data_IF_519662285772
#
_entry.id   IF_519662285772
#
_cell.length_a   1.000
_cell.length_b   1.000
_cell.length_c   1.000
_cell.angle_alpha   90.00
_cell.angle_beta   90.00
_cell.angle_gamma   90.00
#
_symmetry.space_group_name_H-M   'P 1'
#
loop_
_entity.id
_entity.type
_entity.pdbx_description
1 polymer ?
#
# COMPACT_ATOMS: atom_id res chain seq x y z
N UNK A 1 4.44 4.41 29.74
CA UNK A 1 4.05 5.07 28.11
C UNK A 1 4.05 4.05 27.08
N UNK A 2 2.47 4.10 26.33
CA UNK A 2 2.46 3.32 25.47
C UNK A 2 3.02 3.43 24.16
N UNK A 3 3.60 2.87 23.39
CA UNK A 3 4.26 3.09 22.28
C UNK A 3 3.18 2.87 20.54
N UNK A 4 2.18 2.00 20.67
CA UNK A 4 1.30 1.93 20.06
C UNK A 4 -0.35 2.40 20.66
N UNK A 5 -0.55 3.35 19.69
CA UNK A 5 -1.90 3.56 19.96
C UNK A 5 -3.04 2.45 18.60
N UNK A 6 -4.39 2.42 19.00
CA UNK A 6 -4.87 1.63 17.74
C UNK A 6 -6.19 2.72 17.19
N UNK A 7 -6.22 2.93 16.36
CA UNK A 7 -7.22 3.65 15.97
C UNK A 7 -8.34 2.97 14.82
N UNK A 8 -9.44 3.22 15.08
CA UNK A 8 -10.78 2.48 13.79
C UNK A 8 -11.72 2.97 13.68
N UNK A 9 -12.16 2.69 12.41
CA UNK A 9 -13.15 3.71 11.58
C UNK A 9 -14.56 3.08 12.25
N UNK A 10 -15.46 3.97 12.14
CA UNK A 10 -17.01 3.34 12.95
C UNK A 10 -17.27 2.01 12.59
N UNK A 11 -16.78 1.57 11.24
CA UNK A 11 -17.54 0.33 11.37
C UNK A 11 -16.46 -0.59 12.03
N UNK A 12 -15.33 -0.64 11.49
CA UNK A 12 -14.33 -1.15 12.56
C UNK A 12 -14.64 -1.60 14.11
N UNK A 13 -14.95 -0.03 14.60
CA UNK A 13 -15.14 -0.13 16.00
C UNK A 13 -16.63 -1.21 16.06
N UNK A 14 -17.28 -0.76 15.18
CA UNK A 14 -18.38 -1.60 15.69
C UNK A 14 -18.52 -3.14 15.56
N UNK A 15 -17.68 -3.87 14.47
CA UNK A 15 -16.91 -5.31 14.26
C UNK A 15 -16.28 -5.35 15.59
N UNK A 16 -15.15 -4.71 16.29
CA UNK A 16 -14.37 -4.98 17.43
C UNK A 16 -15.13 -5.15 18.41
N UNK A 17 -16.13 -4.37 18.81
CA UNK A 17 -17.32 -4.72 19.42
C UNK A 17 -18.02 -5.38 19.70
N UNK A 18 -18.26 -6.39 18.76
CA UNK A 18 -19.51 -7.08 18.41
C UNK A 18 -18.69 -8.96 18.55
N UNK A 19 -17.29 -9.00 17.96
CA UNK A 19 -16.82 -9.99 16.94
C UNK A 19 -15.31 -10.04 17.93
N UNK A 20 -14.99 -8.88 18.62
CA UNK A 20 -13.37 -8.56 18.59
C UNK A 20 -12.35 -8.40 17.29
N UNK A 21 -10.97 -8.69 17.53
CA UNK A 21 -10.10 -9.20 16.52
C UNK A 21 -9.64 -10.66 16.02
N UNK A 22 -9.96 -10.93 14.76
CA UNK A 22 -9.02 -12.46 15.04
C UNK A 22 -8.65 -11.85 13.39
N UNK A 23 -7.62 -13.78 13.25
CA UNK A 23 -6.42 -13.04 11.75
C UNK A 23 -7.72 -13.20 11.01
N UNK A 24 -8.71 -14.23 11.06
CA UNK A 24 -10.03 -14.47 9.33
C UNK A 24 -10.72 -13.26 9.26
N UNK A 25 -10.90 -12.37 10.55
CA UNK A 25 -11.51 -10.85 10.13
C UNK A 25 -11.15 -10.09 8.97
N UNK A 26 -9.39 -10.22 9.07
CA UNK A 26 -8.74 -9.86 7.59
C UNK A 26 -8.77 -9.78 6.32
N UNK A 27 -9.22 -8.63 5.74
CA UNK A 27 -9.28 -9.05 4.37
C UNK A 27 -8.71 -8.08 3.13
N UNK A 28 -7.64 -6.81 3.86
CA UNK A 28 -6.24 -6.40 3.26
C UNK A 28 -5.89 -5.58 4.20
N UNK A 29 -4.36 -5.83 3.95
CA UNK A 29 -3.49 -5.07 4.65
C UNK A 29 -2.79 -3.77 3.83
N UNK A 30 -2.77 -2.23 3.86
CA UNK A 30 -2.17 -1.75 3.34
C UNK A 30 -0.70 -1.42 3.46
N UNK A 31 0.26 -0.91 2.75
CA UNK A 31 1.69 -0.78 2.91
C UNK A 31 2.09 0.59 2.48
N UNK A 32 1.96 1.43 2.96
CA UNK A 32 2.62 2.71 2.70
C UNK A 32 3.53 3.13 2.29
N UNK A 33 3.65 4.06 1.58
CA UNK A 33 4.88 4.90 1.08
C UNK A 33 5.42 5.76 2.34
N UNK A 34 6.95 5.93 2.31
CA UNK A 34 6.98 6.29 3.20
C UNK A 34 9.09 6.81 3.81
N UNK A 35 9.24 5.40 3.12
CA UNK A 35 10.97 5.66 2.73
C UNK A 35 10.89 4.95 4.40
N UNK A 36 12.34 5.51 4.80
CA UNK A 36 12.67 4.98 5.91
C UNK A 36 11.93 5.12 7.52
N UNK A 37 10.62 5.27 6.96
CA UNK A 37 9.78 5.41 8.09
C UNK A 37 8.94 4.24 8.42
N UNK A 38 9.16 3.13 7.25
CA UNK A 38 8.24 1.95 7.45
C UNK A 38 9.28 0.99 8.13
N UNK A 39 10.84 1.22 8.40
CA UNK A 39 11.50 0.84 9.42
C UNK A 39 11.03 0.34 10.74
N UNK A 40 10.41 0.66 11.37
CA UNK A 40 9.96 0.87 12.60
C UNK A 40 8.55 -0.08 12.53
N UNK A 41 8.12 -0.27 11.20
CA UNK A 41 7.20 -1.60 11.79
C UNK A 41 7.73 -2.67 11.56
N UNK A 42 8.91 -3.52 11.56
CA UNK A 42 9.60 -3.92 11.00
C UNK A 42 9.49 -5.26 11.77
N UNK A 43 9.20 -4.99 13.48
CA UNK A 43 8.92 -5.80 14.48
C UNK A 43 6.95 -6.33 14.15
N UNK A 44 6.43 -5.13 14.08
CA UNK A 44 5.01 -5.69 13.88
C UNK A 44 4.98 -6.28 13.04
N UNK A 45 5.63 -5.97 11.48
CA UNK A 45 5.37 -6.77 10.34
C UNK A 45 5.71 -8.29 11.00
N UNK A 46 6.70 -8.66 11.22
CA UNK A 46 7.09 -9.84 12.12
C UNK A 46 5.89 -10.73 12.58
N UNK A 47 5.80 -9.77 14.00
CA UNK A 47 4.55 -10.20 14.72
C UNK A 47 3.06 -10.94 13.45
N UNK A 48 2.85 -9.89 12.59
CA UNK A 48 1.40 -9.79 11.97
C UNK A 48 1.59 -11.26 10.77
N UNK A 49 2.55 -11.04 9.82
CA UNK A 49 3.08 -11.92 9.13
C UNK A 49 3.69 -13.48 9.31
N UNK A 50 4.28 -13.10 10.80
CA UNK A 50 4.98 -14.81 11.06
C UNK A 50 4.33 -14.93 12.34
N UNK A 51 3.63 -14.57 12.86
CA UNK A 51 2.94 -15.77 13.96
C UNK A 51 1.32 -15.48 13.88
N UNK A 52 0.90 -13.97 13.58
CA UNK A 52 -0.39 -14.05 14.55
C UNK A 52 -1.20 -14.23 13.00
N UNK A 53 -1.56 -13.95 11.86
CA UNK A 53 -1.89 -14.18 10.61
C UNK A 53 -1.84 -15.75 10.04
N UNK A 54 -1.00 -16.17 10.24
CA UNK A 54 -0.63 -17.70 9.86
C UNK A 54 -1.79 -18.04 10.59
N UNK A 55 -2.50 -18.17 11.87
CA UNK A 55 -3.56 -18.90 12.47
C UNK A 55 -4.92 -18.97 11.72
N UNK A 56 -4.91 -17.85 10.72
CA UNK A 56 -6.29 -18.37 9.51
C UNK A 56 -5.56 -18.62 8.41
N UNK A 57 -6.59 -19.15 7.79
CA UNK A 57 -6.16 -19.66 6.31
C UNK A 57 -7.02 -18.60 5.68
N UNK A 58 -7.66 -17.69 5.72
CA UNK A 58 -8.55 -16.80 5.13
C UNK A 58 -6.84 -15.92 4.09
N UNK A 59 -8.37 -15.88 2.32
CA UNK A 59 -7.04 -15.00 1.78
C UNK A 59 -7.17 -13.83 2.17
N UNK A 60 -6.19 -13.09 1.66
CA UNK A 60 -5.50 -11.33 2.59
C UNK A 60 -4.87 -10.42 1.44
N UNK A 61 -5.64 -9.51 0.76
CA UNK A 61 -5.02 -8.73 -0.31
C UNK A 61 -4.16 -7.79 0.21
N UNK A 62 -3.06 -7.66 -0.21
CA UNK A 62 -1.68 -6.78 0.41
C UNK A 62 -1.43 -5.56 -0.39
N UNK A 63 -1.57 -4.31 -0.38
CA UNK A 63 -1.60 -3.34 -1.09
C UNK A 63 -0.18 -2.66 -0.63
N UNK A 64 0.75 -1.86 -1.45
CA UNK A 64 1.48 -1.71 -1.30
C UNK A 64 1.86 -0.13 -2.50
N UNK A 65 2.52 0.58 -1.87
CA UNK A 65 3.28 2.20 -2.71
C UNK A 65 4.75 2.08 -2.23
N UNK A 66 5.69 2.24 -2.71
CA UNK A 66 6.89 2.43 -2.41
C UNK A 66 6.98 1.64 -1.37
N UNK A 67 8.05 1.57 -0.63
CA UNK A 67 8.65 1.07 0.58
C UNK A 67 7.19 -0.43 1.15
N UNK A 68 6.32 0.54 1.34
CA UNK A 68 5.14 -0.77 0.83
C UNK A 68 5.23 -1.44 0.35
N UNK A 69 5.29 -1.24 -0.86
CA UNK A 69 5.24 -2.47 -1.92
C UNK A 69 6.38 -3.00 -1.68
N UNK A 70 7.48 -3.04 -1.41
CA UNK A 70 8.58 -3.54 -0.40
C UNK A 70 8.29 -4.91 0.47
N UNK A 71 7.53 -4.27 1.45
CA UNK A 71 7.17 -4.84 2.46
C UNK A 71 5.98 -5.94 1.91
N UNK A 72 5.05 -5.28 1.86
CA UNK A 72 3.97 -6.16 1.05
C UNK A 72 4.90 -7.62 0.39
N UNK A 73 5.39 -7.59 -0.47
CA UNK A 73 6.15 -8.01 -1.03
C UNK A 73 6.83 -9.19 -0.27
N UNK A 74 7.44 -8.81 0.48
CA UNK A 74 7.95 -9.51 2.11
C UNK A 74 7.25 -10.68 2.37
N UNK A 75 6.14 -9.87 2.57
CA UNK A 75 5.10 -10.71 3.73
C UNK A 75 4.72 -11.91 2.69
N UNK A 76 4.80 -11.79 1.62
CA UNK A 76 4.52 -13.03 1.10
C UNK A 76 5.45 -14.33 0.45
N UNK A 77 6.90 -14.23 1.34
CA UNK A 77 8.13 -15.14 0.86
C UNK A 77 7.76 -15.96 2.02
N UNK A 78 7.90 -17.35 1.93
CA UNK A 78 7.67 -18.72 2.61
C UNK A 78 8.18 -18.33 3.79
N UNK A 79 9.37 -17.70 4.46
CA UNK A 79 9.19 -17.04 5.64
C UNK A 79 9.84 -16.03 6.01
N UNK A 80 8.64 -15.34 6.14
CA UNK A 80 8.00 -13.61 6.00
C UNK A 80 8.69 -12.96 7.49
N UNK A 81 9.02 -13.58 8.37
CA UNK A 81 9.73 -13.12 9.74
C UNK A 81 11.10 -13.13 9.56
N UNK A 82 12.14 -13.99 8.56
CA UNK A 82 13.47 -13.75 8.92
C UNK A 82 13.63 -12.51 7.57
N UNK A 83 12.88 -12.39 6.48
CA UNK A 83 12.75 -11.73 4.96
C UNK A 83 12.40 -10.49 5.61
N UNK A 84 11.67 -10.04 6.84
CA UNK A 84 11.65 -8.86 7.36
C UNK A 84 13.19 -8.56 7.93
N UNK A 85 13.64 -9.11 8.33
CA UNK A 85 14.53 -9.11 9.45
C UNK A 85 16.04 -8.90 8.64
N UNK A 86 16.16 -9.11 6.94
CA UNK A 86 17.05 -9.22 5.75
C UNK A 86 16.94 -8.21 5.56
N UNK A 87 15.09 -7.39 4.97
CA UNK A 87 15.21 -6.47 4.26
C UNK A 87 15.37 -4.73 5.29
N UNK A 88 15.41 -4.64 6.32
CA UNK A 88 15.30 -4.12 7.64
C UNK A 88 16.88 -3.96 7.72
N UNK A 89 17.53 -4.62 7.91
CA UNK A 89 19.27 -4.81 7.80
C UNK A 89 19.63 -3.99 6.54
N UNK A 90 19.36 -4.56 5.28
CA UNK A 90 19.55 -4.38 4.18
C UNK A 90 19.20 -2.62 3.81
N UNK A 91 17.95 -2.20 3.91
CA UNK A 91 18.02 -1.09 4.19
C UNK A 91 18.57 0.22 5.16
N UNK A 92 18.72 -0.24 6.22
CA UNK A 92 19.60 0.49 7.11
C UNK A 92 20.98 0.59 6.81
N UNK A 93 21.35 -0.68 6.10
CA UNK A 93 22.92 -0.83 5.82
C UNK A 93 22.96 0.13 4.60
N UNK A 94 21.99 0.56 3.92
CA UNK A 94 22.00 1.72 2.54
C UNK A 94 22.96 2.77 3.01
N UNK A 95 23.90 2.90 2.06
CA UNK A 95 24.75 3.85 1.97
C UNK A 95 25.64 4.26 0.34
N UNK A 96 25.55 5.17 -0.34
CA UNK A 96 26.08 5.44 -1.41
C UNK A 96 27.62 6.40 -1.34
N UNK A 97 28.82 5.77 -1.91
CA UNK A 97 30.08 6.78 -1.86
C UNK A 97 29.91 7.43 -2.52
N UNK A 98 29.51 8.77 -2.05
CA UNK A 98 29.90 9.92 -3.08
C UNK A 98 31.50 10.23 -3.55
N UNK A 99 31.43 10.62 -5.35
CA UNK A 99 32.35 10.49 -5.98
C UNK A 99 33.27 12.01 -5.70
N UNK A 100 34.17 12.67 -5.54
CA UNK A 100 34.82 13.98 -4.94
C UNK A 100 34.39 14.78 -5.76
N UNK A 101 34.00 15.71 -4.94
CA UNK A 101 33.38 17.00 -5.48
C UNK A 101 31.57 16.63 -5.77
N UNK A 102 30.84 15.71 -5.31
CA UNK A 102 29.81 15.57 -5.37
C UNK A 102 28.86 15.63 -4.11
N UNK A 103 27.44 16.45 -4.29
CA UNK A 103 27.04 16.47 -2.89
C UNK A 103 25.85 15.81 -2.35
N UNK A 104 25.76 14.63 -3.64
CA UNK A 104 24.36 13.89 -3.42
C UNK A 104 24.82 12.45 -4.30
N UNK A 105 24.42 11.55 -4.28
CA UNK A 105 24.72 10.06 -5.45
C UNK A 105 23.95 10.47 -6.67
N UNK A 106 24.30 10.27 -8.03
CA UNK A 106 23.56 10.65 -9.08
C UNK A 106 22.03 9.71 -9.00
N UNK A 107 21.11 10.13 -9.56
CA UNK A 107 19.60 9.30 -9.59
C UNK A 107 19.84 7.73 -10.49
N UNK A 108 20.90 8.08 -11.41
CA UNK A 108 21.05 6.66 -12.21
C UNK A 108 21.89 5.74 -11.33
N UNK A 109 23.10 6.07 -10.53
CA UNK A 109 23.42 5.02 -9.69
C UNK A 109 22.70 4.15 -8.31
N UNK A 110 21.83 5.37 -7.70
CA UNK A 110 20.87 4.84 -6.68
C UNK A 110 19.56 4.01 -7.27
N UNK A 111 19.32 4.12 -8.79
CA UNK A 111 18.17 3.36 -9.37
C UNK A 111 18.63 2.16 -10.13
N UNK A 112 20.11 2.00 -10.11
CA UNK A 112 20.91 0.58 -10.40
C UNK A 112 20.84 0.11 -9.10
N UNK A 113 22.09 0.54 -7.89
CA UNK A 113 21.93 -0.21 -6.78
C UNK A 113 20.51 -0.72 -5.85
N UNK A 114 19.34 -0.01 -6.19
CA UNK A 114 18.20 -0.65 -5.61
C UNK A 114 17.85 -1.53 -6.38
N UNK A 115 17.84 -1.85 -8.01
CA UNK A 115 17.77 -3.05 -8.98
C UNK A 115 18.29 -4.21 -8.66
N UNK A 116 19.88 -4.01 -7.96
CA UNK A 116 20.45 -4.75 -7.83
C UNK A 116 20.08 -5.57 -6.33
N UNK A 117 20.07 -4.51 -5.74
CA UNK A 117 19.66 -5.02 -4.50
C UNK A 117 18.13 -6.09 -4.51
N UNK A 118 16.90 -5.39 -5.24
CA UNK A 118 15.91 -6.30 -5.21
C UNK A 118 16.38 -7.81 -6.41
N UNK A 119 17.18 -7.57 -7.00
CA UNK A 119 17.75 -9.23 -7.60
C UNK A 119 18.15 -9.80 -6.49
N UNK A 120 19.14 -9.52 -5.73
CA UNK A 120 19.57 -10.46 -4.25
C UNK A 120 18.84 -10.92 -3.67
N UNK A 121 17.76 -9.87 -3.47
CA UNK A 121 16.47 -10.12 -2.42
C UNK A 121 15.42 -11.38 -2.76
N UNK A 122 15.08 -10.81 -4.14
CA UNK A 122 14.16 -11.95 -4.88
C UNK A 122 14.27 -13.10 -5.57
N UNK A 123 15.50 -12.85 -6.05
CA UNK A 123 16.22 -13.69 -7.05
C UNK A 123 15.84 -14.68 -6.88
N UNK A 124 15.02 -15.62 -7.83
CA UNK A 124 14.61 -17.19 -7.35
C UNK A 124 13.63 -17.09 -6.46
N UNK A 125 13.32 -16.40 -6.06
CA UNK A 125 12.40 -16.25 -5.12
C UNK A 125 11.15 -15.72 -5.24
N UNK A 126 10.54 -15.50 -6.60
CA UNK A 126 9.71 -14.47 -7.62
C UNK A 126 8.20 -15.40 -7.41
N UNK A 127 8.38 -16.28 -7.30
CA UNK A 127 7.07 -17.36 -7.39
C UNK A 127 6.38 -17.98 -6.44
N UNK A 128 7.61 -17.34 -5.17
CA UNK A 128 6.54 -17.59 -3.52
C UNK A 128 5.74 -16.34 -3.51
N UNK A 129 5.69 -15.18 -4.00
CA UNK A 129 4.71 -14.07 -3.91
C UNK A 129 4.05 -13.75 -5.48
N UNK A 130 4.17 -14.91 -6.24
CA UNK A 130 3.23 -14.81 -7.49
C UNK A 130 2.52 -15.73 -6.81
N UNK A 131 2.53 -16.93 -6.32
CA UNK A 131 1.62 -18.33 -6.49
C UNK A 131 1.47 -18.13 -4.70
N UNK A 132 1.53 -16.91 -4.00
CA UNK A 132 1.54 -17.19 -2.68
C UNK A 132 -0.11 -17.87 -2.31
N UNK A 133 -0.77 -19.00 -1.62
CA UNK A 133 -1.84 -19.67 -1.19
C UNK A 133 -2.87 -18.76 -0.89
N UNK A 134 -2.50 -17.34 0.03
CA UNK A 134 -3.36 -17.06 0.64
C UNK A 134 -3.06 -15.37 0.44
N UNK A 135 -1.93 -14.44 -0.14
CA UNK A 135 -1.57 -13.36 0.00
C UNK A 135 -1.48 -13.28 -1.45
N UNK A 136 -2.72 -11.58 -2.20
CA UNK A 136 -2.88 -11.39 -3.18
C UNK A 136 -2.12 -10.02 -3.36
N UNK A 137 -0.94 -9.83 -3.88
CA UNK A 137 -0.24 -8.73 -3.76
C UNK A 137 -1.15 -7.54 -4.84
N UNK A 138 -0.73 -6.32 -4.62
CA UNK A 138 -1.27 -5.24 -5.47
C UNK A 138 0.15 -4.18 -5.20
N UNK A 139 0.45 -4.16 -6.05
CA UNK A 139 1.71 -2.84 -6.27
C UNK A 139 1.15 -1.62 -7.31
N UNK A 140 1.40 -0.77 -6.68
CA UNK A 140 0.57 0.20 -6.98
C UNK A 140 2.05 1.35 -7.61
N UNK A 141 1.75 1.84 -8.85
CA UNK A 141 2.90 3.06 -9.46
C UNK A 141 2.40 3.85 -9.95
N UNK A 142 2.60 4.88 -10.16
CA UNK A 142 2.54 6.49 -11.05
C UNK A 142 3.15 6.08 -12.41
N UNK A 143 2.22 5.81 -13.53
CA UNK A 143 2.55 6.50 -14.40
C UNK A 143 2.37 7.50 -15.36
N UNK A 144 3.53 8.25 -15.54
CA UNK A 144 3.21 9.62 -16.50
C UNK A 144 2.43 9.46 -17.61
N UNK A 145 2.13 10.53 -17.91
CA UNK A 145 0.94 10.63 -18.85
C UNK A 145 1.45 11.81 -19.95
N UNK A 146 1.43 12.21 -20.93
CA UNK A 146 1.55 13.41 -21.81
C UNK A 146 2.84 13.64 -21.56
N UNK A 147 3.39 14.88 -20.97
CA UNK A 147 4.60 15.80 -20.45
C UNK A 147 5.33 14.71 -19.88
N UNK A 148 5.02 13.65 -18.60
CA UNK A 148 5.37 12.94 -18.00
C UNK A 148 5.54 11.53 -18.19
N UNK A 149 4.77 11.57 -19.50
CA UNK A 149 4.97 9.91 -20.13
C UNK A 149 6.22 9.59 -20.88
N UNK A 150 7.88 10.89 -20.68
CA UNK A 150 9.04 10.27 -20.31
C UNK A 150 9.75 10.96 -19.99
N UNK A 151 10.84 10.57 -18.70
CA UNK A 151 11.62 11.34 -17.85
C UNK A 151 12.66 12.43 -18.64
N UNK A 152 12.86 13.60 -18.19
CA UNK A 152 13.59 14.66 -18.82
C UNK A 152 13.79 15.77 -17.77
N UNK A 153 14.67 16.82 -18.30
CA UNK A 153 14.98 17.79 -17.55
C UNK A 153 14.47 18.88 -17.35
N UNK A 154 13.67 18.89 -18.35
CA UNK A 154 12.50 19.99 -18.79
C UNK A 154 11.22 19.37 -18.32
N UNK A 155 10.85 18.23 -18.96
CA UNK A 155 9.27 17.69 -19.01
C UNK A 155 9.15 17.22 -17.46
N UNK A 156 10.02 16.74 -16.87
CA UNK A 156 9.51 16.11 -15.66
C UNK A 156 9.42 17.31 -14.42
N UNK A 157 10.12 18.36 -13.67
CA UNK A 157 10.02 19.32 -13.53
C UNK A 157 8.43 19.75 -13.85
N UNK A 158 8.36 20.11 -15.05
CA UNK A 158 7.30 21.32 -15.64
C UNK A 158 5.85 19.86 -15.28
N UNK A 159 5.93 18.63 -15.67
CA UNK A 159 4.96 17.77 -15.53
C UNK A 159 4.54 17.65 -14.07
N UNK A 160 5.33 17.86 -13.25
CA UNK A 160 5.19 17.65 -12.19
C UNK A 160 4.39 19.35 -10.90
N UNK A 161 4.97 19.70 -11.92
CA UNK A 161 4.32 21.39 -11.13
C UNK A 161 2.84 21.56 -11.91
N UNK A 162 2.57 21.03 -13.23
CA UNK A 162 1.50 20.84 -13.54
C UNK A 162 0.33 19.51 -12.86
N UNK A 163 1.38 18.51 -12.53
CA UNK A 163 0.32 17.98 -11.64
C UNK A 163 -0.33 17.93 -10.34
N UNK A 164 1.03 19.04 -9.55
CA UNK A 164 0.51 19.69 -8.45
C UNK A 164 -0.13 20.56 -8.40
N UNK A 165 -0.31 21.98 -9.15
CA UNK A 165 -1.00 22.59 -9.75
C UNK A 165 -2.84 22.09 -9.81
N UNK A 166 -2.89 21.06 -10.66
CA UNK A 166 -4.22 20.40 -10.89
C UNK A 166 -4.33 19.52 -9.91
N UNK A 167 -4.12 19.28 -8.82
CA UNK A 167 -4.04 18.43 -7.81
C UNK A 167 -4.66 19.55 -6.76
N UNK A 168 -4.20 20.84 -6.51
CA UNK A 168 -4.68 21.78 -5.37
C UNK A 168 -6.01 22.29 -6.16
N UNK A 169 -6.33 22.22 -7.31
CA UNK A 169 -7.13 22.47 -7.48
C UNK A 169 -8.46 21.39 -7.13
N UNK A 170 -8.32 20.17 -7.83
CA UNK A 170 -8.90 18.96 -7.80
C UNK A 170 -8.40 17.55 -7.97
N UNK A 171 -8.17 16.72 -6.64
CA UNK A 171 -7.07 15.82 -7.09
C UNK A 171 -7.34 14.97 -8.22
N UNK A 172 -8.80 14.87 -8.71
CA UNK A 172 -8.97 14.38 -9.80
C UNK A 172 -8.20 14.51 -11.36
N UNK A 173 -7.74 15.48 -11.05
CA UNK A 173 -7.60 16.42 -12.26
C UNK A 173 -5.79 15.99 -12.82
N UNK A 174 -5.26 15.81 -11.40
CA UNK A 174 -3.98 15.25 -11.67
C UNK A 174 -4.17 13.72 -12.60
N UNK A 175 -5.13 13.15 -12.58
CA UNK A 175 -5.74 12.26 -13.39
C UNK A 175 -5.51 12.72 -15.21
N UNK A 176 -4.95 13.92 -15.73
CA UNK A 176 -4.43 14.12 -16.89
C UNK A 176 -3.18 13.90 -17.06
N UNK A 177 -1.96 14.12 -15.43
CA UNK A 177 -0.88 14.23 -15.85
C UNK A 177 -0.30 12.66 -15.65
N UNK A 178 -1.24 12.21 -14.58
CA UNK A 178 -0.58 10.34 -14.19
C UNK A 178 -1.89 9.71 -13.81
N UNK A 179 -1.52 8.29 -14.31
CA UNK A 179 -2.25 6.94 -14.37
C UNK A 179 -1.64 6.48 -12.70
N UNK A 180 -2.95 5.70 -12.20
CA UNK A 180 -2.97 4.79 -11.12
C UNK A 180 -2.37 3.69 -11.64
N UNK A 181 -1.41 2.65 -12.06
CA UNK A 181 -1.36 1.29 -12.48
C UNK A 181 -0.82 0.41 -11.31
N UNK A 182 -2.28 -0.53 -11.33
CA UNK A 182 -1.84 -1.92 -10.28
C UNK A 182 -1.06 -2.66 -10.79
N UNK A 183 -0.07 -3.31 -10.29
CA UNK A 183 0.18 -5.11 -10.86
C UNK A 183 -0.10 -6.04 -9.41
N UNK A 184 -0.62 -7.01 -10.09
CA UNK A 184 -1.80 -7.93 -8.98
C UNK A 184 -0.46 -9.28 -9.21
N UNK A 185 -0.23 -9.49 -8.58
CA UNK A 185 -0.91 -11.25 -8.02
C UNK A 185 -1.71 -12.23 -8.46
N UNK A 186 -1.57 -13.45 -8.52
CA UNK A 186 -2.74 -14.59 -8.37
C UNK A 186 -3.59 -13.80 -9.72
N UNK A 187 -3.10 -13.88 -11.07
CA UNK A 187 -3.71 -14.18 -11.73
C UNK A 187 -3.56 -15.64 -12.24
N UNK A 188 -4.67 -16.03 -11.93
CA UNK A 188 -5.01 -17.57 -12.58
C UNK A 188 -5.13 -17.22 -13.73
N UNK A 189 -4.57 -18.38 -14.68
CA UNK A 189 -4.73 -19.06 -15.86
C UNK A 189 -5.80 -19.37 -15.70
N UNK A 190 -7.14 -19.63 -16.69
CA UNK A 190 -8.44 -19.60 -16.64
C UNK A 190 -8.28 -20.76 -17.54
N UNK A 191 -8.49 -22.13 -17.18
CA UNK A 191 -8.12 -23.18 -18.09
C UNK A 191 -8.57 -22.98 -19.58
N UNK A 192 -9.12 -22.23 -19.65
CA UNK A 192 -9.64 -22.32 -21.65
C UNK A 192 -9.89 -20.74 -21.72
N UNK A 193 -9.47 -19.81 -21.46
CA UNK A 193 -9.28 -18.02 -22.08
C UNK A 193 -7.39 -18.05 -22.54
N UNK A 194 -7.92 -17.04 -23.42
CA UNK A 194 -6.64 -16.71 -23.46
C UNK A 194 -5.59 -15.53 -23.29
N UNK A 195 -6.46 -14.80 -22.27
CA UNK A 195 -5.75 -14.04 -21.10
C UNK A 195 -6.02 -14.08 -19.95
N UNK A 196 -4.81 -14.43 -18.54
CA UNK A 196 -5.41 -14.81 -17.20
C UNK A 196 -6.12 -13.41 -16.67
N UNK A 197 -7.38 -14.16 -15.79
CA UNK A 197 -8.47 -13.39 -15.54
C UNK A 197 -7.58 -12.64 -14.27
N UNK A 198 -7.54 -10.91 -14.18
CA UNK A 198 -6.69 -10.97 -13.10
C UNK A 198 -7.45 -10.38 -11.92
N UNK A 199 -7.32 -10.77 -10.68
CA UNK A 199 -7.95 -10.93 -9.60
C UNK A 199 -9.00 -9.52 -9.14
N UNK A 200 -9.90 -9.25 -8.64
CA UNK A 200 -10.36 -7.55 -8.19
C UNK A 200 -9.93 -6.97 -7.08
N UNK A 201 -9.65 -5.68 -7.52
CA UNK A 201 -8.72 -4.61 -6.38
C UNK A 201 -9.64 -5.00 -5.35
N UNK A 202 -8.93 -4.78 -3.96
CA UNK A 202 -9.73 -4.55 -2.92
C UNK A 202 -9.94 -3.03 -2.27
N UNK A 203 -10.19 -2.29 -3.72
CA UNK A 203 -10.67 -1.16 -3.24
C UNK A 203 -11.30 -0.55 -4.46
N UNK A 204 -12.00 0.45 -4.57
CA UNK A 204 -12.75 1.24 -5.50
C UNK A 204 -11.82 2.08 -6.51
N UNK A 205 -12.27 2.35 -7.69
CA UNK A 205 -11.29 2.89 -8.83
C UNK A 205 -11.80 4.22 -9.46
N UNK A 206 -12.76 4.69 -8.79
CA UNK A 206 -14.24 5.52 -9.06
C UNK A 206 -13.02 7.01 -9.17
N UNK A 207 -12.17 7.25 -7.82
CA UNK A 207 -11.38 8.01 -7.48
C UNK A 207 -10.17 8.80 -8.53
N UNK A 208 -9.80 7.71 -9.19
CA UNK A 208 -8.92 7.75 -10.40
C UNK A 208 -8.58 6.85 -11.40
N UNK A 209 -8.02 7.26 -12.25
CA UNK A 209 -7.65 6.55 -13.87
C UNK A 209 -7.43 5.32 -13.28
N UNK A 210 -7.29 4.29 -13.53
CA UNK A 210 -6.42 3.09 -12.87
C UNK A 210 -6.18 1.97 -14.21
N UNK A 211 -5.70 1.72 -13.98
CA UNK A 211 -4.70 0.24 -15.50
C UNK A 211 -4.51 -0.83 -14.19
N UNK A 212 -4.74 -1.87 -14.61
CA UNK A 212 -5.06 -3.17 -14.12
C UNK A 212 -3.69 -3.77 -14.76
N UNK A 213 -2.96 -4.41 -13.95
CA UNK A 213 -2.04 -5.61 -14.47
C UNK A 213 -1.33 -6.70 -13.98
N UNK A 214 -1.47 -7.68 -14.84
CA UNK A 214 -1.16 -9.07 -14.35
C UNK A 214 0.47 -9.02 -13.76
N UNK A 215 0.80 -9.36 -12.13
CA UNK A 215 2.43 -9.27 -12.03
C UNK A 215 2.81 -10.54 -12.51
N UNK A 216 4.07 -10.44 -12.87
CA UNK A 216 4.43 -11.58 -13.69
C UNK A 216 5.95 -11.48 -12.93
N UNK A 217 6.64 -12.91 -13.17
CA UNK A 217 8.30 -12.93 -13.60
C UNK A 217 8.87 -11.90 -13.45
N UNK A 218 8.76 -11.84 -15.20
CA UNK A 218 9.43 -10.54 -16.50
C UNK A 218 8.85 -9.03 -15.88
N UNK A 219 7.83 -9.06 -15.05
CA UNK A 219 7.72 -7.20 -14.61
C UNK A 219 7.69 -7.10 -13.12
N UNK A 220 7.70 -8.45 -12.08
CA UNK A 220 7.86 -8.22 -11.10
C UNK A 220 8.55 -7.00 -10.27
N UNK A 221 10.09 -7.30 -10.64
CA UNK A 221 11.43 -5.99 -10.54
C UNK A 221 10.86 -5.56 -10.26
N UNK A 222 10.51 -5.41 -11.83
CA UNK A 222 10.66 -3.65 -12.59
C UNK A 222 9.12 -2.54 -11.64
N UNK A 223 8.45 -3.78 -11.70
CA UNK A 223 7.50 -3.12 -10.22
C UNK A 223 7.85 -2.50 -9.28
N UNK A 224 7.96 -3.23 -8.61
CA UNK A 224 8.61 -2.63 -7.64
C UNK A 224 9.33 -1.69 -7.32
N UNK A 225 10.72 -1.68 -8.41
CA UNK A 225 11.34 -0.90 -8.64
C UNK A 225 10.60 0.61 -9.18
N UNK A 226 9.61 0.26 -9.78
CA UNK A 226 8.84 1.81 -10.16
C UNK A 226 8.31 2.15 -9.11
N UNK A 227 7.93 0.97 -8.33
CA UNK A 227 6.90 1.75 -7.38
C UNK A 227 7.80 2.55 -6.30
N UNK A 228 9.19 2.32 -6.04
CA UNK A 228 10.21 3.01 -5.46
C UNK A 228 10.52 3.96 -6.31
N UNK A 229 10.27 4.31 -7.35
CA UNK A 229 11.04 5.50 -8.14
C UNK A 229 10.44 6.92 -7.96
N UNK A 230 11.23 7.28 -7.06
CA UNK A 230 10.87 8.98 -6.41
C UNK A 230 11.40 9.63 -7.68
N UNK A 231 10.42 10.77 -7.89
CA UNK A 231 11.46 11.51 -8.92
C UNK A 231 11.93 12.37 -7.70
N UNK A 232 13.69 12.95 -9.21
CA UNK A 232 14.54 13.60 -8.76
C UNK A 232 15.77 12.48 -7.98
N UNK A 233 15.54 11.80 -7.23
CA UNK A 233 15.66 10.92 -6.38
C UNK A 233 16.36 9.70 -7.19
N UNK A 234 15.44 9.23 -7.92
CA UNK A 234 15.43 7.60 -8.63
C UNK A 234 15.09 7.92 -10.35
N UNK A 235 15.78 6.67 -10.93
CA UNK A 235 15.13 7.25 -12.45
C UNK A 235 14.24 6.75 -12.48
N UNK A 236 12.91 6.93 -13.63
CA UNK A 236 12.12 6.25 -13.88
C UNK A 236 11.96 4.69 -14.02
N UNK A 237 11.01 4.01 -14.01
CA UNK A 237 11.31 2.76 -14.70
C UNK A 237 10.30 3.19 -16.12
N UNK A 238 10.99 2.56 -17.09
CA UNK A 238 10.22 2.54 -18.46
C UNK A 238 9.85 1.51 -19.05
N UNK A 239 8.52 1.22 -20.05
CA UNK A 239 8.45 0.38 -20.48
C UNK A 239 8.12 -1.04 -19.92
N UNK A 240 7.25 -1.07 -18.81
CA UNK A 240 7.20 -2.41 -18.15
C UNK A 240 6.48 -3.32 -18.82
N UNK A 241 7.34 -4.58 -18.89
CA UNK A 241 6.28 -5.46 -19.86
C UNK A 241 5.01 -6.03 -19.36
N UNK A 242 3.97 -6.23 -20.46
CA UNK A 242 3.11 -6.45 -20.39
C UNK A 242 1.76 -4.94 -19.47
N UNK A 243 2.56 -4.16 -19.70
CA UNK A 243 1.82 -2.91 -19.30
C UNK A 243 1.99 -1.92 -19.78
N UNK A 244 0.86 -0.53 -20.26
CA UNK A 244 1.11 0.43 -20.55
C UNK A 244 2.36 1.15 -21.31
N UNK A 245 2.83 1.57 -22.45
CA UNK A 245 4.28 2.35 -22.62
C UNK A 245 4.28 3.64 -22.00
N UNK A 246 5.29 3.99 -20.79
CA UNK A 246 5.58 5.65 -20.47
C UNK A 246 6.43 4.76 -19.46
N UNK A 247 6.79 6.32 -19.13
CA UNK A 247 7.70 5.96 -17.30
C UNK A 247 6.68 5.92 -16.37
N UNK A 248 7.58 5.46 -15.55
CA UNK A 248 6.58 4.89 -14.33
C UNK A 248 7.26 5.65 -13.05
N UNK A 249 6.93 5.56 -12.05
CA UNK A 249 7.34 6.50 -10.89
C UNK A 249 6.53 6.12 -9.41
N UNK A 250 7.42 6.48 -8.08
CA UNK A 250 6.59 5.99 -7.53
C UNK A 250 5.39 5.98 -7.26
N UNK A 251 4.45 4.78 -6.64
CA UNK A 251 3.22 5.03 -6.43
C UNK A 251 2.62 6.12 -4.88
N UNK A 252 3.50 6.24 -4.09
CA UNK A 252 3.18 7.14 -3.35
C UNK A 252 2.87 8.63 -3.76
N UNK A 253 3.15 8.94 -5.16
CA UNK A 253 2.19 10.19 -6.01
C UNK A 253 1.08 10.18 -5.73
N UNK A 254 0.87 9.25 -6.09
CA UNK A 254 -1.02 9.15 -6.22
C UNK A 254 -1.54 9.04 -5.02
N UNK A 255 -0.66 7.64 -4.25
CA UNK A 255 -1.17 6.96 -3.31
C UNK A 255 -0.43 7.08 -1.92
N UNK A 256 -0.17 7.89 -1.49
CA UNK A 256 0.99 7.91 -0.17
C UNK A 256 0.87 7.31 1.11
N UNK A 257 -0.21 6.92 1.25
CA UNK A 257 -0.81 6.42 2.25
C UNK A 257 -1.93 5.32 2.29
N UNK A 258 -2.20 4.85 1.35
CA UNK A 258 -3.11 4.36 0.60
C UNK A 258 -4.67 4.71 1.12
N UNK A 259 -4.94 5.90 0.97
CA UNK A 259 -6.63 6.42 1.12
C UNK A 259 -7.44 5.91 0.33
N UNK A 260 -7.56 4.72 -0.06
CA UNK A 260 -7.94 4.36 -1.18
C UNK A 260 -9.81 3.48 -0.62
N UNK A 261 -10.93 3.42 -1.56
CA UNK A 261 -12.30 3.39 -0.76
C UNK A 261 -12.14 1.92 -0.11
N UNK A 262 -12.23 1.07 0.42
CA UNK A 262 -11.80 -0.10 0.67
C UNK A 262 -13.47 -0.68 1.42
N UNK A 263 -14.43 -0.03 0.86
CA UNK A 263 -16.15 -0.16 1.32
C UNK A 263 -16.90 -1.29 0.53
N UNK A 264 -16.00 -1.72 -0.36
CA UNK A 264 -16.54 -2.09 -2.07
C UNK A 264 -16.65 -3.92 -1.56
N UNK A 265 -18.00 -4.61 -1.22
CA UNK A 265 -18.18 -5.22 -1.61
C UNK A 265 -17.64 -6.64 -2.12
N UNK A 266 -17.36 -7.50 -2.43
CA UNK A 266 -17.15 -8.59 -3.25
C UNK A 266 -18.09 -8.87 -4.28
N UNK A 267 -19.51 -8.31 -3.93
CA UNK A 267 -20.52 -8.70 -5.22
C UNK A 267 -20.33 -7.21 -5.67
N UNK A 268 -19.83 -5.98 -5.63
CA UNK A 268 -19.53 -4.69 -6.11
C UNK A 268 -18.50 -4.89 -7.37
N UNK A 269 -17.28 -5.75 -6.58
CA UNK A 269 -16.12 -6.13 -7.60
C UNK A 269 -17.08 -7.12 -8.35
N UNK A 270 -17.13 -8.28 -8.49
CA UNK A 270 -17.72 -9.21 -9.25
C UNK A 270 -18.60 -8.78 -10.52
N UNK A 271 -19.24 -7.91 -10.09
CA UNK A 271 -20.75 -6.75 -10.53
C UNK A 271 -19.85 -5.61 -11.76
N UNK A 272 -18.62 -5.23 -10.94
CA UNK A 272 -18.13 -4.15 -11.76
C UNK A 272 -16.44 -5.09 -13.08
N UNK A 273 -16.90 -6.25 -12.40
CA UNK A 273 -15.72 -6.96 -13.56
C UNK A 273 -16.80 -7.85 -14.44
N UNK A 274 -17.46 -8.17 -14.25
CA UNK A 274 -18.74 -8.74 -15.36
C UNK A 274 -19.45 -7.60 -16.46
N UNK A 275 -19.74 -6.69 -15.79
CA UNK A 275 -20.08 -5.61 -16.76
C UNK A 275 -18.75 -4.50 -17.56
N UNK A 276 -17.37 -5.17 -17.47
CA UNK A 276 -16.49 -4.51 -18.35
C UNK A 276 -16.23 -5.94 -19.08
N UNK A 277 -16.73 -6.84 -19.07
CA UNK A 277 -16.30 -7.95 -20.27
C UNK A 277 -17.52 -8.45 -21.12
N UNK A 278 -18.81 -7.93 -21.01
CA UNK A 278 -20.05 -7.62 -21.56
C UNK A 278 -20.41 -6.15 -22.10
N UNK A 279 -19.71 -5.47 -23.15
CA UNK A 279 -20.65 -4.22 -23.81
C UNK A 279 -21.98 -4.59 -24.45
N UNK A 280 -22.95 -4.94 -23.80
CA UNK A 280 -24.06 -4.91 -24.02
C UNK A 280 -24.51 -4.22 -25.45
N UNK A 281 -24.52 -4.91 -26.36
CA UNK A 281 -25.23 -4.29 -27.77
C UNK A 281 -26.57 -4.24 -27.43
N UNK A 282 -27.70 -2.85 -26.78
CA UNK A 282 -28.38 -2.57 -26.85
C UNK A 282 -29.20 -2.10 -28.36
N UNK A 283 -29.93 -2.61 -28.63
CA UNK A 283 -30.67 -2.21 -30.19
C UNK A 283 -31.89 -3.35 -29.73
N UNK A 284 -32.69 -3.10 -28.55
CA UNK A 284 -34.39 -3.12 -29.11
C UNK A 284 -35.21 -2.44 -28.79
N UNK A 285 -35.94 -1.71 -29.13
CA UNK A 285 -36.94 -0.92 -28.48
C UNK A 285 -38.68 -1.99 -28.30
N UNK A 286 -39.25 -1.98 -27.33
CA UNK A 286 -40.50 -2.10 -27.37
C UNK A 286 -41.38 -3.32 -26.01
N UNK A 287 -41.90 -3.19 -25.07
CA UNK A 287 -43.16 -2.78 -25.18
C UNK A 287 -43.66 -2.88 -23.10
N UNK A 288 -44.48 -2.11 -23.05
CA UNK A 288 -44.91 -1.75 -21.67
C UNK A 288 -46.29 -3.20 -21.07
N UNK A 289 -45.96 -3.64 -20.34
CA UNK A 289 -46.98 -3.65 -19.72
C UNK A 289 -47.10 -3.80 -17.40
N UNK A 290 -47.54 -3.44 -16.96
CA UNK A 290 -47.73 -3.13 -15.74
C UNK A 290 -48.44 -4.29 -14.72
N UNK A 291 -47.55 -4.96 -14.14
CA UNK A 291 -48.32 -5.13 -13.04
C UNK A 291 -47.45 -5.06 -11.35
N UNK A 292 -48.85 -4.09 -10.84
CA UNK A 292 -48.82 -3.77 -9.49
C UNK A 292 -48.28 -5.09 -8.30
N UNK A 293 -47.31 -4.81 -7.54
CA UNK A 293 -47.31 -6.14 -6.35
C UNK A 293 -47.21 -5.35 -5.50
N UNK A 294 -48.21 -5.24 -4.37
CA UNK A 294 -48.65 -5.53 -3.46
C UNK A 294 -47.38 -5.84 -2.16
N UNK A 295 -47.14 -4.44 -1.67
CA UNK A 295 -45.90 -4.45 -0.34
C UNK A 295 -46.34 -5.26 0.76
N UNK A 296 -45.83 -6.19 1.37
CA UNK A 296 -46.40 -6.57 2.31
C UNK A 296 -44.65 -6.83 3.42
N UNK A 297 -44.58 -5.98 4.07
CA UNK A 297 -43.23 -5.92 5.08
C UNK A 297 -43.38 -6.58 5.96
N UNK A 298 -42.39 -7.84 6.01
CA UNK A 298 -41.28 -8.59 6.79
C UNK A 298 -40.37 -8.15 7.47
N UNK A 299 -40.08 -7.29 8.71
CA UNK A 299 -39.00 -7.17 9.16
C UNK A 299 -37.76 -8.08 9.75
N UNK A 300 -37.35 -8.74 8.16
CA UNK A 300 -36.14 -9.74 8.38
C UNK A 300 -35.25 -9.00 9.36
N UNK A 301 -35.18 -9.68 10.86
CA UNK A 301 -33.92 -9.70 11.51
C UNK A 301 -33.11 -10.60 10.91
N UNK A 302 -32.15 -10.07 9.70
CA UNK A 302 -31.05 -10.87 9.49
C UNK A 302 -30.05 -11.51 10.45
N UNK A 303 -29.60 -12.08 11.34
CA UNK A 303 -28.53 -12.47 11.83
C UNK A 303 -28.10 -13.15 10.52
N UNK A 304 -27.53 -11.91 9.88
CA UNK A 304 -26.08 -12.35 8.70
C UNK A 304 -25.20 -12.42 9.70
N UNK A 305 -24.46 -13.94 9.65
CA UNK A 305 -22.94 -14.16 9.95
C UNK A 305 -22.08 -13.43 9.52
N UNK A 306 -21.47 -12.63 10.74
CA UNK A 306 -20.48 -11.98 10.33
C UNK A 306 -19.37 -12.14 9.42
N UNK A 307 -19.54 -11.42 8.34
CA UNK A 307 -18.53 -11.22 6.79
C UNK A 307 -16.95 -12.09 7.14
N UNK A 308 -16.52 -13.27 7.38
CA UNK A 308 -15.36 -13.20 6.96
C UNK A 308 -14.55 -12.67 6.34
N UNK A 309 -13.46 -11.93 6.51
CA UNK A 309 -12.46 -10.97 5.92
C UNK A 309 -13.30 -9.54 5.51
N UNK A 310 -13.40 -9.16 6.63
CA UNK A 310 -14.37 -7.57 6.34
C UNK A 310 -13.36 -6.29 6.49
N UNK A 311 -12.31 -6.43 7.31
CA UNK A 311 -11.68 -5.43 8.15
C UNK A 311 -10.23 -5.37 7.29
N UNK A 312 -10.27 -4.11 6.95
CA UNK A 312 -8.49 -3.48 6.57
C UNK A 312 -7.50 -3.23 7.91
N UNK A 313 -6.44 -3.91 7.71
CA UNK A 313 -5.82 -3.93 9.02
C UNK A 313 -4.79 -2.98 8.26
N UNK A 314 -4.37 -1.65 9.12
CA UNK A 314 -3.25 -1.22 8.81
C UNK A 314 -2.14 -0.44 9.67
N UNK A 315 -1.14 -1.62 9.73
CA UNK A 315 0.24 -1.17 10.38
C UNK A 315 0.55 0.19 9.52
N UNK A 316 1.10 1.58 10.33
CA UNK A 316 1.10 2.51 9.68
C UNK A 316 2.09 3.26 10.76
N UNK A 317 2.75 4.35 9.97
CA UNK A 317 3.68 5.00 10.94
C UNK A 317 3.39 6.57 11.58
N UNK A 318 1.47 6.77 11.42
CA UNK A 318 1.69 8.13 11.76
C UNK A 318 -0.21 7.50 11.85
N UNK A 319 -1.45 8.53 12.77
CA UNK A 319 -2.55 8.27 12.24
C UNK A 319 -3.21 8.93 11.11
N UNK A 320 -2.95 10.22 10.26
CA UNK A 320 -3.22 10.50 9.55
C UNK A 320 -2.83 9.71 7.87
N UNK A 321 -3.99 9.41 7.49
CA UNK A 321 -3.73 8.66 6.37
C UNK A 321 -3.78 9.86 5.08
N UNK A 322 -2.84 10.01 4.60
CA UNK A 322 -2.38 11.24 3.65
C UNK A 322 -2.97 10.73 2.09
N UNK A 323 -3.46 11.33 1.17
CA UNK A 323 -3.98 10.77 -0.56
C UNK A 323 -2.82 10.21 -0.97
N UNK A 324 -2.46 11.21 -1.01
CA UNK A 324 -0.81 11.79 -2.14
C UNK A 324 -0.13 12.18 -1.37
N UNK A 325 0.99 12.34 -2.07
CA UNK A 325 2.49 12.79 -1.95
C UNK A 325 2.46 14.38 -1.89
N UNK A 326 1.56 14.77 -2.97
CA UNK A 326 1.65 16.09 -3.52
C UNK A 326 0.40 16.90 -2.29
N UNK A 327 -0.29 16.27 -1.73
CA UNK A 327 -1.31 16.41 -0.83
C UNK A 327 -0.66 16.69 0.70
N UNK A 328 0.89 16.44 0.63
CA UNK A 328 1.34 16.86 2.55
C UNK A 328 1.35 17.91 2.54
N UNK A 329 1.04 18.95 2.28
CA UNK A 329 1.17 20.51 2.18
C UNK A 329 -0.61 21.04 2.60
N UNK A 330 -1.35 19.93 1.96
CA UNK A 330 -3.03 20.05 1.66
C UNK A 330 -3.53 19.54 3.03
N UNK A 331 -3.37 20.07 4.58
CA UNK A 331 -3.33 19.42 5.71
C UNK A 331 -4.78 19.43 5.38
N UNK A 332 -5.88 19.76 5.17
CA UNK A 332 -7.59 19.83 4.88
C UNK A 332 -8.11 18.61 4.15
N UNK A 333 -7.21 17.61 3.27
CA UNK A 333 -7.08 16.02 3.20
C UNK A 333 -6.82 15.11 3.62
N UNK A 334 -6.18 15.49 4.93
CA UNK A 334 -5.92 14.80 5.92
C UNK A 334 -6.61 13.79 6.49
N UNK A 335 -8.07 14.67 6.71
CA UNK A 335 -9.37 13.86 7.15
C UNK A 335 -9.52 12.76 7.33
N UNK A 336 -9.91 11.87 8.15
CA UNK A 336 -10.40 10.34 7.46
C UNK A 336 -11.72 10.58 6.74
N UNK A 337 -11.93 9.54 6.06
CA UNK A 337 -13.09 9.52 5.11
C UNK A 337 -14.16 8.75 5.42
N UNK A 338 -15.09 7.74 5.10
CA UNK A 338 -15.85 7.05 4.60
C UNK A 338 -15.10 5.66 4.25
N UNK A 339 -13.97 6.21 3.28
CA UNK A 339 -13.04 5.26 2.18
C UNK A 339 -12.24 4.28 3.60
N UNK A 340 -12.41 4.78 4.87
CA UNK A 340 -11.62 4.13 6.46
C UNK A 340 -12.45 3.74 7.01
N UNK A 341 -13.70 3.59 6.73
CA UNK A 341 -14.76 3.04 7.65
C UNK A 341 -14.40 1.73 8.73
N UNK A 342 -14.08 0.46 7.77
CA UNK A 342 -13.50 -0.62 7.79
C UNK A 342 -12.04 -0.75 8.55
N UNK A 343 -11.17 0.38 8.58
CA UNK A 343 -9.98 0.10 8.94
C UNK A 343 -9.44 0.16 9.87
N UNK A 344 -8.30 -0.77 10.68
CA UNK A 344 -8.57 -0.71 12.07
C UNK A 344 -6.95 -0.24 11.84
N UNK A 345 -6.42 0.78 12.14
CA UNK A 345 -4.91 1.27 11.91
C UNK A 345 -4.11 1.43 13.16
N UNK A 346 -2.73 0.63 13.23
CA UNK A 346 -2.14 0.51 14.23
C UNK A 346 -0.90 1.42 14.06
N UNK A 347 -0.80 2.38 14.78
CA UNK A 347 0.10 3.65 14.72
C UNK A 347 0.89 3.48 16.20
N UNK A 348 2.25 4.38 16.00
CA UNK A 348 3.43 4.64 16.74
C UNK A 348 2.82 5.90 18.08
N UNK A 349 2.75 5.93 19.07
CA UNK A 349 2.20 7.31 20.23
C UNK A 349 2.93 8.05 19.74
N UNK A 350 2.52 9.62 19.45
CA UNK A 350 3.73 10.84 18.83
C UNK A 350 4.69 10.85 20.42
N UNK A 351 4.25 10.70 21.47
CA UNK A 351 5.32 11.08 23.01
C UNK A 351 5.83 9.99 22.74
N UNK A 352 5.53 8.42 22.65
CA UNK A 352 6.47 7.67 22.27
C UNK A 352 7.87 8.16 21.44
N UNK A 353 7.09 8.35 19.96
CA UNK A 353 7.99 8.97 18.95
C UNK A 353 9.22 9.95 19.36
N UNK A 354 9.01 10.37 20.32
CA UNK A 354 9.94 11.66 20.82
C UNK A 354 10.82 11.21 21.94
N UNK A 355 10.60 9.81 22.02
CA UNK A 355 11.69 9.57 22.75
C UNK A 355 12.36 8.33 21.97
N UNK A 356 12.47 8.20 20.58
CA UNK A 356 13.65 7.74 19.65
C UNK A 356 14.48 8.46 19.36
N UNK A 357 16.05 8.16 19.17
CA UNK A 357 16.33 9.17 18.54
C UNK A 357 16.25 10.11 17.58
N UNK A 358 16.77 11.04 17.83
CA UNK A 358 16.53 12.48 17.31
C UNK A 358 15.06 13.46 17.25
N UNK A 359 14.36 12.38 18.90
CA UNK A 359 12.94 12.69 18.51
C UNK A 359 12.02 12.47 17.38
N UNK A 360 12.33 11.45 16.68
CA UNK A 360 11.15 11.41 15.58
C UNK A 360 11.66 10.19 14.78
N UNK A 361 10.64 9.41 14.36
CA UNK A 361 10.67 8.56 13.21
C UNK A 361 12.19 8.77 12.41
N UNK A 362 12.68 7.40 12.06
CA UNK A 362 13.69 7.28 10.65
C UNK A 362 13.30 7.91 9.54
N UNK A 363 13.98 9.12 8.86
CA UNK A 363 13.31 9.86 7.56
C UNK A 363 14.32 9.71 6.65
N UNK A 364 14.15 10.14 5.63
CA UNK A 364 15.03 11.01 4.55
C UNK A 364 15.93 12.01 5.03
N UNK A 365 15.80 12.82 5.74
CA UNK A 365 16.28 13.73 6.40
C UNK A 365 17.87 13.35 7.01
N UNK A 366 17.66 11.82 7.66
CA UNK A 366 18.60 11.51 8.08
C UNK A 366 20.08 11.41 7.40
N UNK A 367 19.75 11.19 5.86
CA UNK A 367 21.04 11.09 5.21
C UNK A 367 21.82 12.24 4.95
N UNK A 368 21.04 13.73 5.35
CA UNK A 368 21.70 14.98 5.28
C UNK A 368 21.84 15.11 6.49
N UNK A 369 21.26 15.06 7.80
CA UNK A 369 22.00 14.93 8.99
C UNK A 369 23.05 14.50 9.12
N UNK A 370 23.08 13.18 9.13
CA UNK A 370 24.01 12.24 9.46
C UNK A 370 25.75 12.43 8.23
N UNK A 371 25.17 13.28 6.92
CA UNK A 371 25.99 12.95 6.34
C UNK A 371 27.71 12.35 5.84
N UNK A 372 28.08 12.12 6.39
CA UNK A 372 29.35 10.97 6.07
C UNK A 372 29.13 9.98 7.54
N UNK A 373 28.64 10.41 8.61
CA UNK A 373 28.60 9.79 9.35
C UNK A 373 27.69 8.47 9.55
N UNK A 374 27.94 7.32 8.75
CA UNK A 374 27.14 6.46 8.28
C UNK A 374 27.04 5.46 9.71
N UNK A 375 27.88 5.46 10.63
CA UNK A 375 27.60 4.61 11.42
C UNK A 375 26.91 5.37 12.34
N UNK A 376 26.67 6.49 12.77
CA UNK A 376 25.99 7.11 14.05
C UNK A 376 24.79 6.73 12.73
N UNK A 377 24.09 7.15 11.69
CA UNK A 377 22.97 7.16 11.02
C UNK A 377 22.54 5.52 11.45
N UNK A 378 23.63 4.73 11.29
CA UNK A 378 23.19 3.20 11.29
C UNK A 378 22.58 2.94 13.14
N UNK A 379 23.38 3.12 13.33
CA UNK A 379 22.97 3.09 14.94
C UNK A 379 21.61 3.75 15.49
N UNK A 380 21.65 4.79 15.25
CA UNK A 380 20.10 5.80 15.65
C UNK A 380 19.20 5.21 15.02
N UNK A 381 19.21 4.01 13.53
CA UNK A 381 17.88 3.75 13.16
C UNK A 381 17.48 2.14 13.23
N UNK A 382 19.03 1.47 13.90
CA UNK A 382 18.89 0.36 14.47
C UNK A 382 18.00 0.58 15.96
N UNK A 383 18.55 1.33 16.59
CA UNK A 383 17.64 1.65 18.24
C UNK A 383 16.33 2.20 17.74
N UNK A 384 16.04 2.55 16.96
CA UNK A 384 14.53 3.11 16.36
C UNK A 384 13.46 1.52 16.26
N UNK A 385 14.50 0.80 15.59
CA UNK A 385 14.12 -0.22 15.32
C UNK A 385 13.70 -1.52 16.52
N UNK A 386 14.89 -0.95 16.90
CA UNK A 386 14.93 -2.34 18.23
C UNK A 386 13.63 -1.60 19.03
N UNK A 387 13.37 -0.30 19.31
CA UNK A 387 12.69 0.56 20.56
C UNK A 387 11.07 -0.10 19.92
N UNK A 388 10.95 0.11 18.54
CA UNK A 388 9.97 -0.17 17.92
C UNK A 388 9.10 -1.95 18.12
N UNK A 389 10.04 -3.28 19.18
CA UNK A 389 9.81 -3.90 19.07
C UNK A 389 8.54 -3.80 20.52
N UNK A 390 8.73 -2.99 21.05
CA UNK A 390 7.60 -2.75 21.95
C UNK A 390 6.23 -2.30 21.00
N UNK A 391 5.97 -2.11 20.24
CA UNK A 391 4.83 -1.86 19.49
C UNK A 391 3.88 -3.01 18.99
N UNK A 392 4.72 -4.18 18.52
CA UNK A 392 4.46 -5.33 18.52
C UNK A 392 4.16 -6.27 19.96
N UNK A 393 4.92 -6.36 21.11
CA UNK A 393 4.45 -6.52 21.99
C UNK A 393 3.39 -6.15 22.81
N UNK A 394 3.01 -4.74 22.50
CA UNK A 394 1.50 -3.91 22.88
C UNK A 394 0.69 -4.28 21.83
N UNK A 395 0.55 -4.55 20.69
CA UNK A 395 -0.56 -5.25 19.91
C UNK A 395 -0.70 -6.67 20.19
N UNK A 396 0.46 -7.43 20.18
CA UNK A 396 0.03 -9.07 20.62
C UNK A 396 -1.05 -9.22 22.50
N UNK A 397 -0.32 -8.31 23.53
CA UNK A 397 -0.55 -8.27 24.42
C UNK A 397 -2.39 -7.66 24.45
N UNK A 398 -2.44 -7.07 23.82
CA UNK A 398 -3.87 -6.42 22.93
C UNK A 398 -4.80 -7.46 22.56
N UNK A 399 -4.15 -8.25 21.54
CA UNK A 399 -4.96 -9.35 21.19
C UNK A 399 -5.45 -10.42 22.13
N UNK A 400 -4.64 -10.49 23.29
CA UNK A 400 -5.01 -11.19 24.40
C UNK A 400 -6.19 -11.16 25.24
N UNK A 401 -5.88 -9.83 25.56
CA UNK A 401 -6.75 -8.98 26.43
C UNK A 401 -7.29 -7.69 25.68
N UNK A 402 -8.20 -7.85 24.86
CA UNK A 402 -8.72 -6.72 24.00
C UNK A 402 -9.60 -5.45 24.95
N UNK A 403 -9.09 -4.57 25.32
CA UNK A 403 -9.56 -3.36 25.81
C UNK A 403 -9.59 -2.48 24.81
N UNK A 404 -10.94 -2.42 24.72
CA UNK A 404 -11.76 -1.22 23.50
C UNK A 404 -11.52 0.34 24.30
N UNK A 405 -11.42 0.59 25.73
CA UNK A 405 -11.08 2.06 25.67
C UNK A 405 -9.70 2.79 25.25
N UNK A 406 -8.62 1.68 24.64
CA UNK A 406 -7.66 2.04 24.23
C UNK A 406 -7.86 2.44 22.37
N UNK A 407 -9.02 1.86 21.71
CA UNK A 407 -9.04 1.92 20.77
C UNK A 407 -9.84 3.05 20.30
N UNK A 408 -9.15 3.98 19.69
CA UNK A 408 -9.38 5.52 19.41
C UNK A 408 -10.51 5.89 18.16
N UNK A 409 -10.76 6.48 17.84
CA UNK A 409 -11.58 7.35 16.61
C UNK A 409 -10.31 7.71 15.25
N UNK A 410 -10.31 6.78 14.60
CA UNK A 410 -9.71 6.74 13.40
C UNK A 410 -9.88 8.65 12.39
#
# INVERSE_FOLDING_TARGET
MQALHLYAGPSARQHLARHGLAPAHVATIPGAAGGPKGLILGPLDRFIFGEWLPQSQQPVDLVGASIGAWRMATACLENPAAAFKVLERDYIAQHYELKPGEKRPSAQFVSEQFGQNLQTFYGGRVNEVLEHPRYRLHVLTSRGRHVLGREGPWRTPLGYLGAFLANTAQRKAMGAWLERVVFSSGAHSAHHGPLPALPALPFGTSDFRTRRVALTETNFKLAIQASCSIPFVLKAVHDIPGAPRGAYWDGGIIDYHLHLDYLLTKTDSDLLANSLVNPRLDGNKNSIDGEKSTNSGAVLTSDVPASTGSLVLYPHFQKAVVPGWLDKGLKWRHKATRHLDNMLLLAPNPEWVKTLPNGKLPDRNDFVHYGNDFAGRKKAWNSAVSASQRMADEFAAWLEKPDRGQVHLL
#
